data_IF_202288348677
#
_entry.id   IF_202288348677
#
_cell.length_a   1.000
_cell.length_b   1.000
_cell.length_c   1.000
_cell.angle_alpha   90.00
_cell.angle_beta   90.00
_cell.angle_gamma   90.00
#
_symmetry.space_group_name_H-M   'P 1'
#
loop_
_entity.id
_entity.type
_entity.pdbx_description
1 polymer ?
#
# COMPACT_ATOMS: atom_id res chain seq x y z
N UNK A 1 -6.28 1.61 15.00
CA UNK A 1 -5.79 0.17 14.73
C UNK A 1 -6.71 -0.55 14.42
N UNK A 2 -6.11 -1.28 13.40
CA UNK A 2 -6.56 -2.42 13.05
C UNK A 2 -6.40 -3.95 13.03
N UNK A 3 -7.59 -4.62 12.93
CA UNK A 3 -7.54 -5.97 13.60
C UNK A 3 -6.72 -7.10 12.79
N UNK A 4 -6.05 -8.08 13.55
CA UNK A 4 -5.11 -8.30 12.62
C UNK A 4 -5.95 -9.60 12.07
N UNK A 5 -6.09 -10.24 10.87
CA UNK A 5 -6.68 -10.96 10.13
C UNK A 5 -8.05 -11.00 9.60
N UNK A 6 -8.54 -9.40 9.95
CA UNK A 6 -9.24 -8.21 9.04
C UNK A 6 -8.65 -8.03 8.24
N UNK A 7 -9.60 -7.05 7.01
CA UNK A 7 -9.10 -7.18 5.39
C UNK A 7 -9.47 -5.26 5.15
N UNK A 8 -8.58 -4.46 5.14
CA UNK A 8 -8.12 -3.36 4.73
C UNK A 8 -8.04 -3.29 2.86
N UNK A 9 -8.21 -1.86 2.51
CA UNK A 9 -7.86 -1.22 1.32
C UNK A 9 -7.16 -0.23 1.59
N UNK A 10 -6.29 0.31 0.84
CA UNK A 10 -5.77 1.26 0.62
C UNK A 10 -6.49 2.47 -0.14
N UNK A 11 -5.27 3.94 0.57
CA UNK A 11 -6.32 5.32 -0.22
C UNK A 11 -5.51 5.92 -0.92
N UNK A 12 -5.38 6.14 -1.68
CA UNK A 12 -4.41 7.11 -2.71
C UNK A 12 -2.98 6.42 -3.51
N UNK A 13 -2.11 7.05 -3.33
CA UNK A 13 -1.02 6.96 -3.69
C UNK A 13 0.39 7.12 -3.11
N UNK A 14 1.39 6.40 -2.65
CA UNK A 14 2.44 5.69 -1.62
C UNK A 14 3.61 5.81 -2.05
N UNK A 15 4.93 6.42 -1.76
CA UNK A 15 5.90 6.58 -2.27
C UNK A 15 7.09 5.36 -1.28
N UNK A 16 8.29 4.64 -1.72
CA UNK A 16 8.83 3.55 -0.87
C UNK A 16 9.71 4.36 0.20
N UNK A 17 9.63 4.40 1.36
CA UNK A 17 10.58 5.33 1.83
C UNK A 17 11.71 4.07 2.52
N UNK A 18 11.42 2.76 3.05
CA UNK A 18 12.35 1.96 3.70
C UNK A 18 11.76 0.62 2.94
N UNK A 19 13.03 -0.07 2.53
CA UNK A 19 13.26 -1.38 2.66
C UNK A 19 13.65 -2.33 3.52
N UNK A 20 12.91 -2.72 4.10
CA UNK A 20 13.69 -3.74 5.37
C UNK A 20 13.52 -5.40 5.09
N UNK A 21 14.15 -5.83 5.73
CA UNK A 21 14.80 -7.32 5.22
C UNK A 21 13.04 -8.55 5.55
N UNK A 22 11.86 -7.95 6.40
CA UNK A 22 10.53 -8.45 6.41
C UNK A 22 9.75 -7.41 5.48
N UNK A 23 9.94 -6.64 5.15
CA UNK A 23 8.88 -5.39 4.65
C UNK A 23 8.78 -4.22 4.59
N UNK A 24 8.27 -3.80 3.00
CA UNK A 24 8.42 -2.73 2.70
C UNK A 24 7.88 -1.61 3.16
N UNK A 25 8.10 -0.37 4.00
CA UNK A 25 7.56 1.08 4.30
C UNK A 25 7.25 2.04 3.41
N UNK A 26 5.73 2.36 3.09
CA UNK A 26 5.39 3.05 2.57
C UNK A 26 4.84 3.91 3.17
N UNK A 27 5.23 5.51 2.55
CA UNK A 27 4.59 6.56 3.27
C UNK A 27 3.07 7.28 2.01
N UNK A 28 2.34 8.11 2.34
CA UNK A 28 1.65 8.42 1.47
C UNK A 28 2.10 9.62 0.54
N UNK A 29 2.20 9.68 -0.52
CA UNK A 29 2.35 10.41 -1.65
C UNK A 29 1.21 11.21 -2.21
N UNK A 30 1.48 12.51 -2.24
CA UNK A 30 0.37 13.25 -2.88
C UNK A 30 -0.61 13.96 -1.88
N UNK A 31 -1.36 15.32 -2.10
CA UNK A 31 -2.36 15.63 -1.44
C UNK A 31 -3.34 15.63 -2.68
N UNK A 32 -4.47 14.92 -2.73
CA UNK A 32 -6.12 14.43 -2.85
C UNK A 32 -6.32 14.16 -4.84
N UNK A 33 -7.12 13.09 -3.94
CA UNK A 33 -7.36 12.02 -5.09
C UNK A 33 -7.78 10.99 -4.24
N UNK A 34 -9.06 10.59 -3.72
CA UNK A 34 -9.43 9.44 -3.65
C UNK A 34 -10.03 8.94 -4.72
N UNK A 35 -8.84 8.48 -5.35
CA UNK A 35 -9.25 7.60 -6.29
C UNK A 35 -9.04 5.59 -5.75
N UNK A 36 -10.64 5.39 -5.33
CA UNK A 36 -11.11 4.19 -5.09
C UNK A 36 -11.12 3.56 -6.38
N UNK A 37 -10.37 2.47 -7.02
CA UNK A 37 -10.34 1.96 -8.08
C UNK A 37 -11.38 1.15 -8.09
N UNK A 38 -12.70 0.91 -8.57
CA UNK A 38 -13.36 -0.11 -8.61
C UNK A 38 -13.11 -1.68 -9.14
N UNK A 39 -11.99 -1.60 -9.47
CA UNK A 39 -11.35 -3.18 -9.76
C UNK A 39 -10.20 -3.26 -9.33
N UNK A 40 -10.44 -4.52 -8.44
CA UNK A 40 -8.78 -4.77 -7.63
C UNK A 40 -8.13 -5.57 -8.78
N UNK A 41 -6.38 -5.27 -8.75
CA UNK A 41 -5.76 -5.87 -9.45
C UNK A 41 -4.89 -7.00 -8.91
N UNK A 42 -4.53 -7.92 -10.06
CA UNK A 42 -3.43 -8.96 -8.65
C UNK A 42 -2.27 -8.60 -8.37
N UNK A 43 -2.12 -9.14 -7.35
CA UNK A 43 -1.24 -8.58 -5.88
C UNK A 43 -1.22 -7.47 -5.20
N UNK A 44 -2.59 -6.54 -5.40
CA UNK A 44 -3.38 -5.37 -5.47
C UNK A 44 -2.47 -3.90 -5.42
N UNK A 45 -1.27 -3.97 -6.21
CA UNK A 45 -0.20 -2.91 -6.80
C UNK A 45 0.11 -2.18 -7.80
N UNK A 46 0.47 -1.63 -7.90
CA UNK A 46 0.82 -0.80 -9.55
C UNK A 46 2.05 -0.33 -9.04
N UNK A 47 3.05 -0.17 -9.64
CA UNK A 47 4.88 0.96 -9.88
C UNK A 47 3.83 1.74 -10.64
N UNK A 48 3.98 3.19 -10.56
CA UNK A 48 3.61 4.61 -10.81
C UNK A 48 4.99 5.21 -11.02
N UNK A 49 5.20 6.68 -12.34
CA UNK A 49 6.29 7.49 -11.91
C UNK A 49 5.64 8.61 -11.08
N UNK A 50 6.65 9.66 -10.54
CA UNK A 50 5.92 10.48 -9.94
C UNK A 50 4.78 11.36 -10.46
N UNK A 51 4.66 11.18 -11.72
CA UNK A 51 3.46 12.05 -12.03
C UNK A 51 2.26 10.73 -12.37
N UNK A 52 2.01 9.87 -11.78
CA UNK A 52 1.18 9.23 -11.99
C UNK A 52 0.90 7.75 -12.83
N UNK A 53 1.77 7.49 -14.17
CA UNK A 53 2.07 6.89 -15.16
C UNK A 53 2.43 5.98 -14.81
N UNK A 54 1.73 4.72 -14.85
CA UNK A 54 1.79 3.20 -14.46
C UNK A 54 3.19 2.66 -15.37
N UNK A 55 4.32 2.16 -14.77
CA UNK A 55 5.46 1.50 -15.53
C UNK A 55 5.50 -0.05 -14.89
N UNK A 56 5.95 -0.77 -15.32
CA UNK A 56 6.87 -2.39 -15.43
C UNK A 56 6.96 -1.98 -13.79
N UNK A 57 6.69 -3.53 -12.81
CA UNK A 57 7.38 -3.53 -11.25
C UNK A 57 8.59 -4.66 -11.56
N UNK A 58 9.60 -3.76 -10.90
CA UNK A 58 11.09 -4.08 -11.31
C UNK A 58 11.93 -4.41 -9.96
N UNK A 59 10.32 -3.98 -8.74
CA UNK A 59 11.05 -4.48 -7.76
C UNK A 59 10.59 -3.34 -6.56
N UNK A 60 10.94 -3.27 -5.36
CA UNK A 60 10.57 -2.22 -4.45
C UNK A 60 12.23 -1.47 -4.39
N UNK A 61 12.59 -0.29 -4.04
CA UNK A 61 13.28 0.42 -4.34
C UNK A 61 12.81 2.15 -3.41
N UNK A 62 14.10 2.29 -2.33
CA UNK A 62 13.75 3.61 -1.73
C UNK A 62 13.30 5.00 -3.09
N UNK A 63 12.46 5.66 -3.10
CA UNK A 63 11.88 6.74 -3.62
C UNK A 63 10.96 6.63 -4.58
N UNK A 64 10.48 4.68 -4.94
CA UNK A 64 9.29 4.30 -5.90
C UNK A 64 7.88 4.75 -5.68
N UNK A 65 6.94 4.87 -6.74
CA UNK A 65 5.88 5.48 -6.11
C UNK A 65 4.74 4.58 -6.61
N UNK A 66 4.06 3.89 -5.66
CA UNK A 66 3.19 2.89 -5.80
C UNK A 66 1.49 3.43 -5.95
N UNK A 67 0.69 3.05 -6.44
CA UNK A 67 -0.69 2.66 -6.61
C UNK A 67 -1.41 1.52 -5.94
N UNK A 68 -1.91 1.54 -4.45
CA UNK A 68 -2.15 0.79 -4.14
C UNK A 68 -4.11 0.55 -3.99
N UNK A 69 -4.73 -0.27 -4.73
CA UNK A 69 -6.05 -0.79 -5.20
C UNK A 69 -6.04 -2.53 -4.52
N UNK A 70 -5.96 -2.88 -3.84
CA UNK A 70 -6.04 -4.47 -3.09
C UNK A 70 -6.72 -4.67 -2.21
N UNK A 71 -7.20 -5.41 -2.02
CA UNK A 71 -7.88 -5.68 -0.39
C UNK A 71 -6.55 -6.44 0.24
N UNK A 72 -6.13 -6.41 1.16
CA UNK A 72 -4.76 -6.41 2.01
C UNK A 72 -5.34 -7.21 3.13
N UNK A 73 -4.87 -8.45 3.75
CA UNK A 73 -4.84 -9.19 4.98
C UNK A 73 -4.25 -7.94 5.78
N UNK A 74 -4.63 -7.63 7.24
CA UNK A 74 -3.88 -7.41 7.83
C UNK A 74 -3.02 -8.40 8.82
N UNK A 75 -1.54 -8.21 8.96
CA UNK A 75 -1.31 -9.16 9.59
C UNK A 75 -0.79 -8.74 11.24
N UNK A 76 -0.04 -7.39 11.22
CA UNK A 76 -0.18 -6.85 12.43
C UNK A 76 -0.03 -5.27 12.60
N UNK A 77 -0.25 -4.67 13.18
CA UNK A 77 -1.19 -3.13 13.33
C UNK A 77 -0.53 -2.32 15.01
N UNK A 78 -0.09 -1.28 14.36
CA UNK A 78 -0.01 -0.35 15.74
C UNK A 78 -0.64 0.97 15.76
N UNK A 79 -0.26 1.79 16.61
CA UNK A 79 -0.69 3.28 16.30
C UNK A 79 -1.03 3.95 15.15
N UNK A 80 0.25 3.94 14.49
CA UNK A 80 0.66 4.50 13.15
C UNK A 80 0.65 4.12 12.13
N UNK A 81 1.13 2.61 12.04
CA UNK A 81 1.07 2.17 10.77
C UNK A 81 0.45 0.82 10.47
N UNK A 82 0.11 0.04 9.91
CA UNK A 82 -0.33 -1.61 9.76
C UNK A 82 0.38 -2.53 8.49
N UNK A 83 0.94 -3.11 9.07
CA UNK A 83 1.56 -4.36 8.45
C UNK A 83 0.49 -5.33 7.29
N UNK A 84 0.19 -5.04 6.37
CA UNK A 84 -0.32 -6.20 5.32
C UNK A 84 0.21 -7.11 4.40
N UNK A 85 -0.77 -8.08 4.53
CA UNK A 85 -0.10 -8.80 2.99
C UNK A 85 -0.78 -8.66 1.54
N UNK A 86 0.54 -7.61 0.65
CA UNK A 86 0.08 -7.58 -0.72
C UNK A 86 0.99 -8.61 -1.79
N UNK A 87 0.25 -10.03 -2.63
CA UNK A 87 0.71 -10.80 -3.25
C UNK A 87 1.75 -11.71 -1.63
N UNK A 88 2.81 -11.69 -2.59
CA UNK A 88 4.17 -12.43 -1.74
C UNK A 88 5.00 -11.29 -0.46
N UNK A 89 4.39 -10.16 -0.74
CA UNK A 89 5.07 -8.90 0.10
C UNK A 89 4.17 -8.09 1.33
N UNK A 90 5.45 -7.85 2.00
CA UNK A 90 4.91 -7.37 3.23
C UNK A 90 4.34 -5.95 3.15
N UNK A 91 3.93 -5.15 3.27
CA UNK A 91 3.45 -3.50 2.98
C UNK A 91 3.23 -3.01 4.29
N UNK A 92 3.76 -2.09 4.96
CA UNK A 92 3.72 -1.67 6.06
C UNK A 92 3.39 0.04 5.61
N UNK A 93 1.73 0.36 5.60
CA UNK A 93 0.97 1.57 5.22
C UNK A 93 0.61 2.30 6.66
N UNK A 94 0.50 3.32 6.61
CA UNK A 94 -0.07 4.62 7.26
C UNK A 94 -1.65 4.09 7.73
N UNK A 95 -1.83 4.48 8.65
CA UNK A 95 -3.20 3.73 9.28
C UNK A 95 -4.41 5.29 8.55
N UNK A 96 -3.81 5.98 8.56
CA UNK A 96 -4.69 7.02 8.46
C UNK A 96 -5.05 6.88 6.81
N UNK A 97 -4.25 6.31 5.33
CA UNK A 97 -4.33 6.00 4.52
C UNK A 97 -5.06 4.63 4.32
N UNK A 98 -5.72 3.80 5.28
CA UNK A 98 -6.54 2.45 5.25
C UNK A 98 -7.71 2.40 5.83
N UNK A 99 -9.23 1.91 4.98
CA UNK A 99 -10.15 1.48 5.34
C UNK A 99 -10.40 0.30 5.84
N UNK A 100 -10.98 -0.23 6.84
CA UNK A 100 -11.75 -1.77 6.81
C UNK A 100 -12.36 -2.03 5.71
N UNK A 101 -12.64 -3.11 5.04
CA UNK A 101 -13.42 -3.64 3.70
C UNK A 101 -14.04 -5.09 4.64
N UNK A 102 -15.07 -5.30 4.11
CA UNK A 102 -15.62 -6.72 4.25
C UNK A 102 -15.04 -7.71 3.62
#
# INVERSE_FOLDING_TARGET
>A
MFEEGKFVTAIGSFIVKEVGDEFVELDSFGKGGVEVTDTYIENGFSEITSEGIEKEFDGFTVGDFFKLNGKYKVLRSNDIFTKVQAGEYMLSLPNHKLMEVA
#
